data_IF_036571894689
#
_entry.id   IF_036571894689
#
_cell.length_a   1.000
_cell.length_b   1.000
_cell.length_c   1.000
_cell.angle_alpha   90.00
_cell.angle_beta   90.00
_cell.angle_gamma   90.00
#
_symmetry.space_group_name_H-M   'P 1'
#
loop_
_entity.id
_entity.type
_entity.pdbx_description
1 polymer ?
#
# COMPACT_ATOMS: atom_id res chain seq x y z
N UNK A 1 19.36 5.15 15.95
CA UNK A 1 19.98 6.16 14.60
C UNK A 1 19.68 5.38 13.63
N UNK A 2 20.56 4.09 13.46
CA UNK A 2 20.12 2.96 12.26
C UNK A 2 19.16 2.68 11.95
N UNK A 3 17.75 2.35 12.85
CA UNK A 3 16.63 1.53 12.51
C UNK A 3 15.78 3.51 11.84
N UNK A 4 16.14 4.06 12.37
CA UNK A 4 15.27 5.37 11.46
C UNK A 4 15.41 5.70 9.98
N UNK A 5 17.14 5.44 10.23
CA UNK A 5 17.43 5.57 8.42
C UNK A 5 17.13 4.30 7.73
N UNK A 6 16.90 2.93 8.32
CA UNK A 6 16.48 2.08 7.27
C UNK A 6 14.89 2.25 7.39
N UNK A 7 14.12 2.21 8.30
CA UNK A 7 12.61 3.03 7.93
C UNK A 7 12.33 4.26 6.65
N UNK A 8 13.29 5.17 7.10
CA UNK A 8 13.35 6.13 5.71
C UNK A 8 13.55 5.45 4.47
N UNK A 9 14.65 4.84 4.55
CA UNK A 9 15.10 4.38 3.11
C UNK A 9 13.85 3.54 2.70
N UNK A 10 13.22 2.26 3.20
CA UNK A 10 12.21 1.60 3.00
C UNK A 10 11.27 2.42 2.72
N UNK A 11 11.06 3.74 3.11
CA UNK A 11 9.66 4.53 2.56
C UNK A 11 9.77 5.11 1.63
N UNK A 12 11.24 5.48 1.24
CA UNK A 12 11.59 6.39 -0.44
C UNK A 12 11.76 4.98 -1.32
N UNK A 13 11.87 3.80 -1.29
CA UNK A 13 11.95 2.77 -2.73
C UNK A 13 10.15 2.93 -3.01
N UNK A 14 10.44 3.61 -4.14
CA UNK A 14 9.77 3.77 -5.35
C UNK A 14 9.11 2.37 -6.00
N UNK A 15 8.05 2.00 -6.55
CA UNK A 15 8.01 0.51 -7.15
C UNK A 15 6.63 0.90 -8.15
N UNK A 16 7.16 1.28 -9.51
CA UNK A 16 6.40 1.71 -10.60
C UNK A 16 5.40 0.48 -11.20
N UNK A 17 4.63 0.62 -11.79
CA UNK A 17 3.80 -0.18 -12.71
C UNK A 17 3.14 -0.09 -13.60
N UNK A 18 3.09 -0.76 -14.84
CA UNK A 18 2.47 -0.41 -15.93
C UNK A 18 0.85 -1.18 -16.44
N UNK A 19 0.34 -0.57 -17.14
CA UNK A 19 -0.94 -0.75 -18.07
C UNK A 19 -0.93 -0.62 -19.14
N UNK A 20 -2.08 -1.35 -19.89
CA UNK A 20 -2.43 -0.97 -21.50
C UNK A 20 -3.61 0.01 -21.15
N UNK A 21 -4.44 0.06 -20.47
CA UNK A 21 -5.87 0.54 -20.18
C UNK A 21 -5.77 1.38 -19.08
N UNK A 22 -4.79 1.62 -18.37
CA UNK A 22 -4.86 2.53 -17.22
C UNK A 22 -5.59 2.50 -15.92
N UNK A 23 -6.48 1.17 -16.09
CA UNK A 23 -6.84 0.31 -14.88
C UNK A 23 -6.80 -0.64 -14.78
N UNK A 24 -6.27 -1.40 -15.41
CA UNK A 24 -5.69 -2.86 -15.33
C UNK A 24 -4.04 -2.96 -15.00
N UNK A 25 -3.57 -2.76 -13.65
CA UNK A 25 -1.85 -2.62 -13.85
C UNK A 25 -1.67 -3.75 -13.42
N UNK A 26 -0.47 -4.28 -13.92
CA UNK A 26 0.12 -5.63 -13.14
C UNK A 26 1.43 -5.52 -12.24
N UNK A 27 0.52 -6.39 -11.06
CA UNK A 27 1.04 -5.52 -9.50
C UNK A 27 1.98 -7.18 -9.59
N UNK A 28 2.29 -7.65 -10.63
CA UNK A 28 3.34 -8.61 -10.12
C UNK A 28 4.76 -8.59 -10.81
N UNK A 29 4.74 -7.73 -11.36
CA UNK A 29 6.13 -7.18 -12.09
C UNK A 29 6.08 -5.69 -11.51
N UNK A 30 7.26 -4.78 -10.60
CA UNK A 30 7.06 -3.85 -10.24
C UNK A 30 8.48 -3.30 -10.90
N UNK A 31 8.54 -1.87 -11.45
CA UNK A 31 10.00 -1.55 -11.41
C UNK A 31 10.41 -0.15 -10.76
N UNK A 32 11.92 -0.25 -10.10
CA UNK A 32 12.60 0.56 -9.08
C UNK A 32 12.54 1.75 -9.32
N UNK A 33 12.06 2.71 -10.92
CA UNK A 33 12.19 3.54 -11.53
C UNK A 33 10.91 3.67 -12.54
N UNK A 34 10.52 4.85 -12.70
CA UNK A 34 9.62 5.11 -13.46
C UNK A 34 10.01 5.23 -14.94
N UNK A 35 11.29 5.74 -14.98
CA UNK A 35 12.33 5.53 -16.19
C UNK A 35 12.55 4.28 -17.06
N UNK A 36 12.62 3.29 -15.85
CA UNK A 36 12.82 1.71 -16.11
C UNK A 36 11.71 0.54 -16.97
N UNK A 37 10.33 1.52 -15.95
CA UNK A 37 8.69 0.80 -16.35
C UNK A 37 8.37 1.83 -18.04
N UNK A 38 9.37 2.71 -17.76
CA UNK A 38 8.81 3.06 -19.52
C UNK A 38 9.36 2.64 -19.99
N UNK A 39 10.70 2.23 -20.40
CA UNK A 39 11.25 1.85 -20.96
C UNK A 39 10.92 0.47 -21.12
N UNK A 40 10.82 -0.38 -20.26
CA UNK A 40 10.33 -1.52 -20.30
C UNK A 40 9.01 -1.98 -21.39
N UNK A 41 8.03 -0.88 -20.68
CA UNK A 41 7.05 -0.53 -21.54
C UNK A 41 6.93 -0.93 -23.13
N UNK A 42 7.84 0.44 -23.40
CA UNK A 42 8.15 0.52 -24.81
C UNK A 42 8.92 -0.68 -25.61
N UNK A 43 9.79 -1.21 -25.22
CA UNK A 43 10.39 -2.20 -25.85
C UNK A 43 9.19 -3.19 -26.27
N UNK A 44 8.48 -3.48 -24.85
CA UNK A 44 7.29 -5.01 -25.17
C UNK A 44 6.27 -4.36 -26.52
N UNK A 45 6.25 -2.74 -26.56
CA UNK A 45 5.53 -3.30 -27.92
C UNK A 45 6.64 -3.05 -29.19
N UNK A 46 7.92 -2.88 -29.46
CA UNK A 46 8.25 -3.46 -30.11
C UNK A 46 8.74 -5.23 -30.34
N UNK A 47 9.00 -5.78 -29.41
CA UNK A 47 9.14 -7.08 -29.16
C UNK A 47 8.05 -8.14 -29.33
N UNK A 48 6.20 -7.47 -28.79
CA UNK A 48 5.57 -8.43 -29.06
C UNK A 48 4.31 -7.92 -30.17
N UNK A 49 3.86 -8.86 -31.25
CA UNK A 49 2.86 -8.21 -31.81
C UNK A 49 1.36 -7.64 -31.40
N UNK A 50 0.87 -7.00 -32.40
CA UNK A 50 -0.31 -6.63 -32.15
C UNK A 50 -1.20 -8.02 -32.24
N UNK A 51 -2.22 -8.31 -31.11
CA UNK A 51 -3.28 -9.27 -31.11
C UNK A 51 -2.30 -10.59 -30.02
N UNK A 52 -1.13 -10.23 -29.80
CA UNK A 52 -0.27 -11.12 -28.77
C UNK A 52 -0.31 -10.80 -27.46
N UNK A 53 -0.26 -11.41 -26.94
CA UNK A 53 -0.51 -12.07 -25.41
C UNK A 53 1.41 -11.38 -24.45
N UNK A 54 1.11 -10.04 -24.01
CA UNK A 54 2.60 -9.31 -23.28
C UNK A 54 2.12 -9.95 -21.72
N UNK A 55 3.48 -10.19 -20.80
CA UNK A 55 3.52 -11.04 -19.99
C UNK A 55 3.76 -9.50 -19.03
N UNK A 56 4.68 -8.62 -19.62
CA UNK A 56 5.07 -7.40 -19.12
C UNK A 56 3.51 -6.63 -18.54
N UNK A 57 2.56 -6.71 -19.55
CA UNK A 57 1.25 -5.95 -19.20
C UNK A 57 0.29 -6.84 -18.58
N UNK A 58 0.65 -8.01 -18.88
CA UNK A 58 -0.41 -9.34 -18.64
C UNK A 58 -1.60 -8.85 -19.28
N UNK A 59 -1.47 -8.63 -21.05
CA UNK A 59 -2.84 -8.24 -21.16
C UNK A 59 -2.20 -8.19 -23.15
N UNK A 60 -3.12 -8.56 -23.87
CA UNK A 60 -3.19 -8.59 -25.16
C UNK A 60 -2.47 -6.68 -25.62
N UNK A 61 -1.51 -7.05 -26.93
CA UNK A 61 -1.50 -6.02 -27.51
C UNK A 61 -2.72 -5.34 -28.26
N UNK A 62 -3.22 -4.38 -28.44
CA UNK A 62 -4.10 -3.89 -28.98
C UNK A 62 -3.06 -3.05 -30.44
N UNK A 63 -3.98 -2.27 -30.71
CA UNK A 63 -3.95 -1.08 -32.28
C UNK A 63 -3.45 0.62 -31.14
N UNK A 64 -3.74 1.06 -29.99
CA UNK A 64 -3.27 1.57 -29.49
C UNK A 64 -2.00 1.79 -28.72
N UNK A 65 -1.46 3.47 -29.51
CA UNK A 65 0.49 3.37 -29.40
C UNK A 65 0.46 4.08 -28.20
N UNK A 66 -0.10 3.63 -27.26
CA UNK A 66 0.37 4.20 -26.21
C UNK A 66 0.31 3.20 -24.56
N UNK A 67 0.58 3.36 -23.15
CA UNK A 67 0.31 2.56 -22.13
C UNK A 67 0.41 3.56 -21.07
N UNK A 68 0.17 3.04 -20.21
CA UNK A 68 -0.04 3.91 -18.53
C UNK A 68 1.31 3.09 -17.85
N UNK A 69 1.64 4.56 -16.75
CA UNK A 69 2.84 3.76 -15.97
C UNK A 69 2.05 4.70 -14.59
N UNK A 70 2.23 4.08 -13.17
CA UNK A 70 1.57 4.34 -12.18
C UNK A 70 2.59 4.36 -10.63
N UNK A 71 2.95 4.98 -10.02
CA UNK A 71 3.91 4.60 -8.95
C UNK A 71 2.58 3.96 -7.77
N UNK A 72 3.52 2.31 -7.55
CA UNK A 72 2.53 1.61 -7.20
C UNK A 72 2.54 1.39 -5.98
N UNK A 73 1.94 1.18 -4.36
CA UNK A 73 2.08 1.04 -3.39
C UNK A 73 0.81 0.14 -2.72
N UNK A 74 1.34 -0.77 -1.39
CA UNK A 74 0.59 -1.50 -0.97
C UNK A 74 0.73 -1.01 0.68
N UNK A 75 -0.17 -0.11 0.76
CA UNK A 75 -0.02 0.44 2.40
C UNK A 75 -0.42 -0.73 2.90
N UNK A 76 -0.37 -1.14 4.15
CA UNK A 76 -0.21 -2.05 5.22
C UNK A 76 -1.59 -1.60 5.55
N UNK A 77 -2.79 -2.56 5.96
CA UNK A 77 -4.18 -1.68 6.93
C UNK A 77 -3.91 -1.61 7.98
N UNK A 78 -4.08 -0.34 9.29
CA UNK A 78 -3.51 -0.30 10.55
C UNK A 78 -5.12 -0.22 10.93
N UNK A 79 -5.00 -0.09 12.64
CA UNK A 79 -5.86 0.09 13.32
C UNK A 79 -6.13 1.62 13.64
N UNK A 80 -7.09 1.78 13.92
CA UNK A 80 -7.43 3.43 14.67
C UNK A 80 -6.92 3.57 15.96
N UNK A 81 -5.87 3.57 16.55
CA UNK A 81 -6.21 4.28 17.92
C UNK A 81 -7.13 4.87 18.79
N UNK A 82 -7.53 6.20 17.72
CA UNK A 82 -8.61 6.43 18.58
C UNK A 82 -10.20 5.88 19.00
N UNK A 83 -10.19 5.21 17.92
CA UNK A 83 -11.38 3.72 18.05
C UNK A 83 -11.09 3.10 19.06
N UNK A 84 -9.82 2.49 19.05
CA UNK A 84 -9.44 1.55 20.14
C UNK A 84 -9.34 2.17 21.71
N UNK A 85 -9.08 3.23 22.07
CA UNK A 85 -8.75 3.86 22.83
C UNK A 85 -10.76 4.29 23.52
N UNK A 86 -11.50 4.73 22.46
CA UNK A 86 -12.67 4.92 22.47
C UNK A 86 -13.55 3.57 23.42
N UNK A 87 -13.30 2.45 22.51
CA UNK A 87 -14.06 1.23 22.59
C UNK A 87 -13.43 0.71 24.36
N UNK A 88 -12.56 0.82 24.89
CA UNK A 88 -11.75 1.00 25.88
C UNK A 88 -12.48 1.16 27.34
N UNK A 89 -12.45 2.73 26.24
CA UNK A 89 -13.60 3.51 27.29
C UNK A 89 -15.08 3.34 28.01
N UNK A 90 -15.59 3.10 26.63
CA UNK A 90 -16.40 2.85 26.73
C UNK A 90 -17.16 1.48 27.21
N UNK A 91 -16.60 -0.12 26.94
CA UNK A 91 -16.52 -0.85 27.55
C UNK A 91 -16.09 -0.68 29.51
N UNK A 92 -15.57 -0.31 29.91
CA UNK A 92 -15.06 0.28 31.32
C UNK A 92 -16.55 0.98 31.96
N UNK A 93 -17.17 1.26 31.06
CA UNK A 93 -18.71 2.36 31.56
C UNK A 93 -19.55 1.34 31.80
N UNK A 94 -19.39 0.60 31.29
CA UNK A 94 -20.66 -0.77 30.89
C UNK A 94 -20.27 -1.76 31.89
N UNK A 95 -19.08 -1.98 32.28
CA UNK A 95 -18.28 -3.01 33.37
C UNK A 95 -18.83 -1.95 34.78
N UNK A 96 -18.30 -0.59 34.86
CA UNK A 96 -17.82 -0.05 36.37
C UNK A 96 -19.41 0.91 36.89
N UNK A 97 -20.36 0.87 35.69
CA UNK A 97 -21.12 1.78 35.19
C UNK A 97 -20.31 3.26 35.67
N UNK A 98 -21.07 4.32 36.65
CA UNK A 98 -20.84 6.19 36.20
C UNK A 98 -19.07 5.96 36.87
N UNK A 99 -18.69 4.83 37.56
CA UNK A 99 -17.52 5.36 38.26
C UNK A 99 -16.46 5.75 37.41
N UNK A 100 -16.36 5.35 36.51
CA UNK A 100 -14.98 5.48 35.50
C UNK A 100 -15.04 6.78 34.14
N UNK A 101 -15.68 7.55 34.38
CA UNK A 101 -16.38 8.84 33.46
C UNK A 101 -15.04 9.93 32.90
N UNK A 102 -13.57 9.22 34.16
CA UNK A 102 -12.94 10.04 33.85
C UNK A 102 -11.89 9.21 33.07
N UNK A 103 -12.07 7.85 32.83
CA UNK A 103 -11.01 6.64 32.63
C UNK A 103 -10.67 7.24 30.74
N UNK A 104 -9.28 7.02 30.93
CA UNK A 104 -8.84 7.20 29.32
C UNK A 104 -9.10 8.99 28.88
N UNK A 105 -9.34 10.04 29.54
CA UNK A 105 -9.86 11.26 29.35
C UNK A 105 -8.57 11.64 28.98
N UNK A 106 -7.16 11.95 29.69
CA UNK A 106 -5.85 12.71 30.02
C UNK A 106 -4.98 11.48 29.06
N UNK A 107 -5.37 11.18 28.50
CA UNK A 107 -4.65 10.39 27.21
C UNK A 107 -3.57 11.50 26.49
N UNK A 108 -2.33 11.49 26.36
CA UNK A 108 -1.36 12.09 25.75
C UNK A 108 -1.34 11.60 24.34
N UNK A 109 -0.67 12.39 23.14
CA UNK A 109 -0.33 12.29 21.85
C UNK A 109 1.25 11.21 21.74
N UNK A 110 1.62 11.21 22.77
CA UNK A 110 3.06 10.40 22.66
C UNK A 110 2.16 8.95 23.16
N UNK A 111 1.72 8.89 24.13
CA UNK A 111 0.94 7.47 24.94
C UNK A 111 -0.06 7.00 23.47
N UNK A 112 -0.53 7.96 22.90
CA UNK A 112 -1.32 7.01 21.52
C UNK A 112 -0.37 6.78 20.53
N UNK A 113 0.31 7.11 20.21
CA UNK A 113 1.67 7.13 19.29
C UNK A 113 1.98 5.82 19.40
N UNK A 114 2.58 5.23 21.13
CA UNK A 114 3.24 4.45 21.71
C UNK A 114 2.24 3.24 21.67
N UNK A 115 0.93 3.10 21.58
CA UNK A 115 -0.49 2.43 21.27
C UNK A 115 -0.60 1.48 19.90
N UNK A 116 -0.36 2.97 19.31
CA UNK A 116 -0.83 2.51 17.81
C UNK A 116 0.63 1.99 17.31
N UNK A 117 1.79 2.08 17.53
CA UNK A 117 3.15 0.96 17.13
C UNK A 117 3.05 0.11 17.95
N UNK A 118 2.47 -0.19 18.85
CA UNK A 118 2.32 -1.56 19.85
C UNK A 118 1.61 -2.58 19.13
N UNK A 119 -0.10 -2.14 18.66
CA UNK A 119 -0.98 -2.38 18.19
C UNK A 119 -1.00 -2.81 16.65
N UNK A 120 -0.30 -2.33 15.83
CA UNK A 120 -0.48 -2.33 14.83
C UNK A 120 1.00 -3.38 14.50
N UNK A 121 2.12 -3.79 15.28
CA UNK A 121 3.02 -4.53 15.20
C UNK A 121 2.25 -6.01 15.83
N UNK A 122 1.71 -5.79 16.61
CA UNK A 122 0.70 -7.09 16.85
C UNK A 122 0.14 -7.70 15.48
N UNK A 123 -0.78 -6.75 14.86
CA UNK A 123 -1.39 -6.99 13.85
C UNK A 123 -1.15 -7.04 13.10
N UNK A 124 -0.09 -6.61 12.05
CA UNK A 124 1.26 -7.55 11.54
C UNK A 124 1.68 -8.78 11.19
N UNK A 125 1.79 -8.57 12.78
CA UNK A 125 2.64 -10.25 12.84
C UNK A 125 1.51 -11.13 12.88
N UNK A 126 0.49 -10.83 13.13
CA UNK A 126 -1.07 -11.39 12.95
C UNK A 126 -1.29 -12.24 11.81
N UNK A 127 -1.22 -11.37 10.58
CA UNK A 127 -1.61 -11.41 9.47
C UNK A 127 -0.49 -12.53 8.74
N UNK A 128 0.36 -11.94 9.66
CA UNK A 128 2.02 -12.94 7.94
C UNK A 128 1.65 -14.29 8.99
N UNK A 129 1.18 -14.47 9.90
CA UNK A 129 1.78 -15.74 10.63
C UNK A 129 0.38 -16.74 10.19
N UNK A 130 -0.76 -15.87 10.08
CA UNK A 130 -1.92 -16.87 9.35
C UNK A 130 -2.13 -16.73 7.56
N UNK A 131 -1.41 -16.06 7.34
CA UNK A 131 -1.19 -15.38 5.81
C UNK A 131 -2.46 -15.05 5.42
N UNK A 132 -2.86 -13.88 6.35
CA UNK A 132 -4.04 -12.95 5.91
C UNK A 132 -3.93 -11.88 5.19
N UNK A 133 -2.33 -11.30 4.25
CA UNK A 133 -2.58 -10.17 3.83
C UNK A 133 -3.17 -10.02 2.67
N UNK A 134 -3.87 -9.16 2.25
CA UNK A 134 -4.46 -8.61 1.39
C UNK A 134 -3.12 -8.33 -0.27
N UNK A 135 -3.97 -9.05 -0.87
CA UNK A 135 -3.28 -8.84 -2.54
C UNK A 135 -3.54 -7.70 -2.94
N UNK A 136 -4.25 -6.60 -2.21
CA UNK A 136 -4.67 -5.46 -3.10
C UNK A 136 -3.48 -4.41 -3.08
N UNK A 137 -3.24 -3.59 -4.31
CA UNK A 137 -2.48 -2.67 -4.46
C UNK A 137 -3.56 -1.31 -4.68
N UNK A 138 -2.52 -0.31 -4.40
CA UNK A 138 -2.78 1.37 -5.10
C UNK A 138 -2.19 1.75 -5.64
N UNK A 139 -2.23 2.79 -6.92
CA UNK A 139 -1.48 3.37 -7.75
C UNK A 139 -1.93 5.22 -7.75
N UNK A 140 -1.10 5.43 -8.52
CA UNK A 140 -1.08 6.92 -8.33
C UNK A 140 0.28 8.04 -9.15
N UNK A 141 -0.02 8.66 -9.28
CA UNK A 141 0.78 9.52 -10.13
C UNK A 141 0.66 8.87 -11.63
N UNK A 142 -0.24 8.17 -12.03
CA UNK A 142 -0.78 7.74 -13.31
C UNK A 142 -0.63 8.62 -14.42
N UNK A 143 1.15 8.46 -15.55
CA UNK A 143 0.60 8.87 -17.01
C UNK A 143 0.65 8.20 -17.81
N UNK A 144 0.86 8.75 -19.12
CA UNK A 144 0.38 7.90 -20.24
C UNK A 144 1.46 8.20 -21.11
N UNK A 145 2.07 7.09 -21.53
CA UNK A 145 3.06 7.24 -22.29
C UNK A 145 2.92 6.81 -23.95
N UNK A 146 3.54 7.55 -25.11
CA UNK A 146 3.11 7.30 -26.12
C UNK A 146 4.47 6.52 -27.07
N UNK A 147 4.03 5.48 -27.43
CA UNK A 147 4.82 4.45 -27.74
C UNK A 147 5.62 4.61 -29.31
#
# INVERSE_FOLDING_TARGET
MSEMGEEKMKQDKEEWVVSLDGENYNGYITYPTKESAIETGQKEFTNVKNGQYSEVFDGYIGDDKFFYVALFSRPEPTASVDNIIEDVACNADVIYDEYCFDFLKNVTEKQKEELEKEINKVIQHWLDKHNLRTYGFLVENVGQVKV
#
